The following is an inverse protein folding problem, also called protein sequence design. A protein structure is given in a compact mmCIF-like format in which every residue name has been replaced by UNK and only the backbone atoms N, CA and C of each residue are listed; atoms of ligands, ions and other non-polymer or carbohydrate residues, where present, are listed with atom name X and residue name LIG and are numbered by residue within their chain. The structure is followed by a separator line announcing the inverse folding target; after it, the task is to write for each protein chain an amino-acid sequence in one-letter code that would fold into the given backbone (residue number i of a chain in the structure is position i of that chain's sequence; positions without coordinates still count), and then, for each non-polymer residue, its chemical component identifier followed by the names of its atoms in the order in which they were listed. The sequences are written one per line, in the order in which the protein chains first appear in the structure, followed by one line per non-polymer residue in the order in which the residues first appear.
data_IF_189292517881
#
_entry.id   IF_189292517881
#
_cell.length_a   1.000
_cell.length_b   1.000
_cell.length_c   1.000
_cell.angle_alpha   90.00
_cell.angle_beta   90.00
_cell.angle_gamma   90.00
#
_symmetry.space_group_name_H-M   'P 1'
#
loop_
_entity.id
_entity.type
_entity.pdbx_description
1 polymer ?
#
# COMPACT_ATOMS: atom_id res chain seq x y z
N UNK A 1 -0.29 10.79 19.34
CA UNK A 1 0.67 10.52 18.10
C UNK A 1 0.61 9.44 17.54
N UNK A 2 0.67 9.08 16.16
CA UNK A 2 0.55 8.39 15.32
C UNK A 2 2.04 7.96 14.36
N UNK A 3 2.09 7.00 14.04
CA UNK A 3 3.24 7.19 13.02
C UNK A 3 2.87 6.74 11.80
N UNK A 4 2.37 7.52 11.02
CA UNK A 4 2.04 7.52 9.23
C UNK A 4 3.10 7.08 8.19
N UNK A 5 2.76 5.87 7.61
CA UNK A 5 3.12 5.48 6.21
C UNK A 5 2.64 6.07 5.33
N UNK A 6 3.37 6.78 4.47
CA UNK A 6 2.68 7.61 3.35
C UNK A 6 3.13 6.64 1.96
N UNK A 7 2.76 5.58 1.16
CA UNK A 7 3.17 4.80 -0.09
C UNK A 7 2.05 5.33 -1.24
N UNK A 8 3.40 5.89 -2.23
CA UNK A 8 2.89 6.46 -3.16
C UNK A 8 3.23 5.85 -4.53
N UNK A 9 2.50 5.41 -5.54
CA UNK A 9 2.85 4.19 -6.38
C UNK A 9 2.66 4.64 -7.78
N UNK A 10 2.34 6.04 -7.53
CA UNK A 10 1.63 7.10 -9.39
C UNK A 10 3.27 7.31 -10.11
N UNK A 11 2.74 7.45 -11.47
CA UNK A 11 3.71 7.93 -12.88
C UNK A 11 3.85 9.48 -12.33
N UNK A 12 2.65 9.50 -12.28
CA UNK A 12 2.12 11.73 -12.50
C UNK A 12 2.57 12.24 -11.35
N UNK A 13 3.62 12.30 -10.65
CA UNK A 13 4.14 12.75 -9.98
C UNK A 13 2.97 13.95 -9.18
N UNK A 14 2.94 15.18 -8.92
CA UNK A 14 2.35 16.12 -8.44
C UNK A 14 1.13 16.17 -9.06
N UNK A 15 0.84 15.89 -10.14
CA UNK A 15 -0.85 15.72 -11.15
C UNK A 15 -1.56 14.50 -10.75
N UNK A 16 -1.07 13.66 -10.13
CA UNK A 16 -1.66 12.40 -9.79
C UNK A 16 -2.66 12.81 -8.80
N UNK A 17 -4.04 11.94 -8.91
CA UNK A 17 -5.14 12.39 -8.38
C UNK A 17 -5.26 11.21 -7.24
N UNK A 18 -4.39 9.99 -7.15
CA UNK A 18 -4.01 9.13 -6.34
C UNK A 18 -3.29 9.46 -4.88
N UNK A 19 -2.39 10.53 -5.85
CA UNK A 19 -1.35 11.00 -4.29
C UNK A 19 -2.21 12.32 -3.70
N UNK A 20 -3.11 13.27 -4.52
CA UNK A 20 -3.65 14.06 -4.10
C UNK A 20 -4.48 13.33 -2.94
N UNK A 21 -5.58 12.37 -2.88
CA UNK A 21 -6.22 12.02 -2.48
C UNK A 21 -5.39 11.28 -0.98
N UNK A 22 -4.42 10.46 -1.37
CA UNK A 22 -3.69 10.71 -0.15
C UNK A 22 -3.35 11.28 0.56
N UNK A 23 -2.48 12.63 0.20
CA UNK A 23 -2.50 13.71 1.12
C UNK A 23 -3.43 14.03 1.84
N UNK A 24 -4.74 14.51 0.98
CA UNK A 24 -5.52 14.99 1.92
C UNK A 24 -6.40 13.97 2.76
N UNK A 25 -5.83 12.76 3.19
CA UNK A 25 -6.06 11.41 4.15
C UNK A 25 -5.28 11.64 5.28
N UNK A 26 -4.13 12.03 5.14
CA UNK A 26 -3.14 11.96 5.70
C UNK A 26 -3.24 13.48 6.61
N UNK A 27 -3.46 14.77 5.88
CA UNK A 27 -3.97 15.97 6.54
C UNK A 27 -5.48 15.61 7.67
N UNK A 28 -6.24 15.17 7.17
CA UNK A 28 -7.59 14.66 8.31
C UNK A 28 -6.64 14.13 9.28
N UNK A 29 -5.85 12.65 8.84
CA UNK A 29 -5.02 11.78 10.04
C UNK A 29 -4.67 13.13 10.97
N UNK A 30 -3.58 13.59 10.26
CA UNK A 30 -3.15 14.61 11.27
C UNK A 30 -3.87 15.76 12.30
N UNK A 31 -4.88 16.16 11.52
CA UNK A 31 -5.67 17.17 12.50
C UNK A 31 -6.53 16.67 13.25
N UNK A 32 -7.19 15.07 13.29
CA UNK A 32 -7.35 13.81 14.11
C UNK A 32 -6.21 13.99 15.23
N UNK A 33 -5.12 13.29 15.37
CA UNK A 33 -3.98 12.95 15.70
C UNK A 33 -2.50 14.03 15.88
N UNK A 34 -3.15 15.29 16.35
CA UNK A 34 -1.74 16.19 16.13
C UNK A 34 -0.31 15.55 16.56
N UNK A 35 0.66 16.10 16.27
CA UNK A 35 2.18 15.49 16.26
C UNK A 35 2.58 14.47 15.42
N UNK A 36 1.28 13.54 15.14
CA UNK A 36 1.75 11.97 14.09
C UNK A 36 2.77 13.04 12.79
N UNK A 37 4.02 11.54 13.59
CA UNK A 37 4.84 11.66 11.91
C UNK A 37 4.30 10.95 10.80
N UNK A 38 4.68 11.41 9.87
CA UNK A 38 4.93 10.81 8.39
C UNK A 38 6.01 10.54 7.60
N UNK A 39 6.24 9.53 7.65
CA UNK A 39 7.07 8.44 6.72
C UNK A 39 6.46 8.43 5.25
N UNK A 40 7.23 8.92 4.18
CA UNK A 40 6.73 9.12 2.73
C UNK A 40 7.56 8.18 2.15
N UNK A 41 6.71 7.53 1.58
CA UNK A 41 7.88 6.30 0.07
C UNK A 41 6.99 6.41 -1.02
N UNK A 42 8.06 7.30 -2.19
CA UNK A 42 7.55 7.04 -3.23
C UNK A 42 8.22 6.09 -4.00
N UNK A 43 7.51 5.01 -4.18
CA UNK A 43 7.96 3.94 -5.04
C UNK A 43 8.47 3.98 -6.16
N UNK A 44 8.23 5.13 -6.94
CA UNK A 44 9.19 5.42 -8.24
C UNK A 44 10.14 5.83 -8.54
N UNK A 45 9.93 7.15 -7.27
CA UNK A 45 11.39 7.51 -7.06
C UNK A 45 12.55 7.10 -6.35
N UNK A 46 12.03 6.02 -5.50
CA UNK A 46 12.82 5.25 -4.75
C UNK A 46 13.50 3.52 -5.30
N UNK A 47 13.39 3.31 -6.50
CA UNK A 47 13.58 2.32 -7.69
C UNK A 47 13.31 1.02 -6.65
N UNK A 48 12.25 0.77 -6.37
CA UNK A 48 12.29 -0.80 -5.65
C UNK A 48 12.90 -1.42 -6.49
N UNK A 49 13.46 -2.45 -6.77
CA UNK A 49 14.00 -3.25 -7.80
C UNK A 49 13.01 -4.64 -7.23
N UNK A 50 12.40 -5.47 -8.75
CA UNK A 50 11.86 -6.77 -8.78
C UNK A 50 12.48 -8.14 -7.66
N UNK A 51 11.88 -8.37 -7.17
CA UNK A 51 12.12 -9.70 -6.18
C UNK A 51 13.21 -10.67 -7.28
N UNK A 52 14.46 -10.73 -6.64
CA UNK A 52 15.59 -11.45 -7.51
C UNK A 52 15.84 -12.48 -6.66
N UNK A 53 15.96 -14.05 -7.66
CA UNK A 53 16.22 -15.11 -6.63
C UNK A 53 17.36 -15.50 -5.61
N UNK A 54 18.39 -14.30 -5.51
CA UNK A 54 19.01 -13.84 -4.64
C UNK A 54 18.65 -13.11 -3.37
N UNK A 55 17.44 -12.41 -3.78
CA UNK A 55 16.88 -11.69 -2.37
C UNK A 55 15.70 -12.72 -1.82
N UNK A 56 15.08 -13.55 -2.87
CA UNK A 56 13.94 -14.41 -1.83
C UNK A 56 14.87 -15.84 -1.59
N UNK A 57 16.04 -16.27 -1.81
CA UNK A 57 17.21 -17.49 -1.39
C UNK A 57 17.00 -16.70 0.18
N UNK A 58 17.67 -15.28 0.36
CA UNK A 58 17.72 -14.90 1.90
C UNK A 58 16.62 -14.81 3.28
N UNK A 59 15.33 -14.89 2.02
CA UNK A 59 14.23 -15.32 3.15
C UNK A 59 13.98 -16.69 3.96
N UNK A 60 15.20 -16.82 3.56
CA UNK A 60 14.77 -18.44 4.31
C UNK A 60 16.07 -18.81 4.90
N UNK A 61 17.42 -18.45 4.60
CA UNK A 61 18.47 -18.22 5.82
C UNK A 61 18.30 -17.64 7.12
N UNK A 62 18.78 -18.76 8.18
CA UNK A 62 18.51 -18.11 9.73
C UNK A 62 19.73 -16.86 9.50
N UNK A 63 19.50 -15.99 10.69
CA UNK A 63 20.20 -14.70 10.91
C UNK A 63 21.63 -14.92 11.16
N UNK A 64 22.15 -16.14 11.59
CA UNK A 64 23.49 -16.80 12.48
C UNK A 64 23.96 -17.51 11.35
N UNK A 65 23.52 -17.47 10.15
CA UNK A 65 23.88 -18.31 9.12
C UNK A 65 24.11 -17.53 8.20
N UNK A 66 23.75 -16.31 8.29
CA UNK A 66 23.55 -15.41 6.66
C UNK A 66 25.48 -14.81 6.55
N UNK A 67 25.60 -15.30 5.30
CA UNK A 67 26.87 -14.19 5.23
C UNK A 67 26.92 -12.61 4.58
N UNK A 68 27.79 -11.89 5.20
CA UNK A 68 27.98 -10.57 4.67
C UNK A 68 27.00 -10.27 3.30
N UNK A 69 27.21 -11.08 2.28
CA UNK A 69 26.70 -10.89 1.06
C UNK A 69 24.92 -10.79 1.35
N UNK A 70 24.28 -12.00 2.18
CA UNK A 70 22.96 -12.20 1.97
C UNK A 70 22.74 -10.89 3.30
N UNK A 71 23.42 -10.69 3.80
CA UNK A 71 22.49 -9.83 4.63
C UNK A 71 22.94 -8.31 3.92
N UNK A 72 23.56 -7.88 2.62
CA UNK A 72 23.70 -6.91 2.23
C UNK A 72 22.24 -7.05 0.97
N UNK A 73 21.76 -8.09 0.58
CA UNK A 73 21.09 -8.34 -0.50
C UNK A 73 19.60 -8.44 0.07
N UNK A 74 19.33 -8.69 1.34
CA UNK A 74 18.29 -8.49 2.37
C UNK A 74 18.06 -7.25 2.79
N UNK A 75 18.75 -6.16 2.95
CA UNK A 75 18.74 -4.97 3.35
C UNK A 75 17.65 -4.07 3.29
N UNK A 76 17.68 -3.98 1.48
CA UNK A 76 16.17 -3.16 1.49
C UNK A 76 14.76 -4.11 1.80
N UNK A 77 14.60 -5.02 1.98
CA UNK A 77 13.48 -5.65 2.52
C UNK A 77 13.70 -5.87 3.81
N UNK A 78 14.45 -5.52 4.55
CA UNK A 78 14.30 -5.40 6.49
C UNK A 78 13.59 -3.75 6.70
N UNK A 79 14.38 -3.22 5.12
CA UNK A 79 13.96 -1.49 5.86
C UNK A 79 12.98 -1.44 5.69
N UNK A 80 12.03 -1.99 4.53
CA UNK A 80 10.64 -2.10 4.12
C UNK A 80 9.58 -2.66 4.68
N UNK A 81 10.34 -3.68 5.51
CA UNK A 81 9.34 -4.62 6.31
C UNK A 81 9.45 -3.28 8.16
N UNK A 82 10.80 -2.99 8.21
CA UNK A 82 10.91 -2.46 9.09
C UNK A 82 10.03 -1.05 9.37
N UNK A 83 9.76 -0.28 8.30
CA UNK A 83 8.79 1.02 8.19
C UNK A 83 7.28 0.73 7.98
N UNK A 84 6.60 -0.81 7.81
CA UNK A 84 5.73 -1.08 7.89
C UNK A 84 5.43 -1.51 8.90
N UNK A 85 6.24 -2.26 9.91
CA UNK A 85 5.77 -2.75 11.17
C UNK A 85 6.13 -1.22 12.22
N UNK A 86 6.25 -0.30 11.88
CA UNK A 86 6.21 0.68 12.79
C UNK A 86 4.96 1.77 12.70
N UNK A 87 4.52 1.74 11.71
CA UNK A 87 3.39 3.01 11.11
C UNK A 87 2.21 2.07 12.25
N UNK A 88 1.44 3.14 12.07
CA UNK A 88 0.14 2.78 13.42
C UNK A 88 -0.75 2.61 11.94
N UNK A 89 -0.91 3.66 11.03
CA UNK A 89 -1.48 3.89 9.69
C UNK A 89 -0.79 3.94 8.76
N UNK A 90 -1.08 3.54 7.58
CA UNK A 90 -0.80 2.90 6.51
C UNK A 90 -1.44 3.86 5.22
N UNK A 91 -0.90 4.55 4.33
CA UNK A 91 -1.88 5.67 3.63
C UNK A 91 -1.32 4.81 1.87
N UNK A 92 -2.03 4.05 1.31
CA UNK A 92 -0.95 3.96 -0.22
C UNK A 92 -2.33 4.28 -1.60
N UNK A 93 -1.80 5.18 -1.90
CA UNK A 93 -1.76 5.81 -3.33
C UNK A 93 -1.83 4.77 -4.57
N UNK A 94 -3.17 3.90 -4.79
CA UNK A 94 -3.11 3.01 -5.55
C UNK A 94 -3.51 3.61 -7.50
N UNK A 95 -3.34 4.10 -8.40
CA UNK A 95 -4.04 4.48 -9.29
C UNK A 95 -4.09 3.28 -10.03
N UNK A 96 -5.63 3.00 -10.74
CA UNK A 96 -5.69 2.45 -11.60
C UNK A 96 -5.03 2.11 -12.85
N UNK A 97 -4.42 0.90 -12.70
CA UNK A 97 -3.13 1.68 -14.54
C UNK A 97 -3.32 -0.29 -14.91
N UNK A 98 -3.87 -0.07 -16.20
CA UNK A 98 -4.36 -1.33 -16.77
C UNK A 98 -5.43 -2.29 -16.08
N UNK A 99 -5.81 -1.88 -15.28
CA UNK A 99 -7.07 -2.68 -14.38
C UNK A 99 -6.24 -3.03 -13.33
N UNK A 100 -5.18 -2.96 -12.88
CA UNK A 100 -4.18 -3.59 -11.56
C UNK A 100 -3.56 -2.45 -11.14
N UNK A 101 -2.21 -2.72 -9.79
CA UNK A 101 -1.73 -1.93 -9.28
C UNK A 101 -0.67 -1.50 -9.89
N UNK A 102 -0.01 -0.53 -9.64
CA UNK A 102 0.90 -0.41 -10.17
C UNK A 102 2.48 -1.23 -10.23
N UNK A 103 3.68 -1.76 -10.78
CA UNK A 103 4.95 -2.68 -10.79
C UNK A 103 5.00 -2.23 -9.62
N UNK A 104 5.82 -1.07 -9.08
CA UNK A 104 6.68 -0.84 -8.01
C UNK A 104 5.90 -0.78 -7.33
N UNK A 105 4.17 -0.87 -6.67
CA UNK A 105 3.61 -1.22 -5.68
C UNK A 105 3.88 -2.49 -5.01
N UNK A 106 3.78 -3.55 -6.66
CA UNK A 106 3.87 -4.99 -6.65
C UNK A 106 5.29 -5.11 -5.78
N UNK A 107 6.51 -4.80 -6.21
CA UNK A 107 7.38 -4.57 -6.55
C UNK A 107 7.84 -5.02 -4.04
N UNK A 108 6.88 -3.17 -3.98
CA UNK A 108 7.00 -3.42 -2.91
C UNK A 108 6.85 -4.47 -2.05
N UNK A 109 5.00 -4.98 -2.40
CA UNK A 109 4.38 -5.77 -1.76
C UNK A 109 5.39 -6.96 -1.96
N UNK A 110 6.27 -7.54 -3.10
CA UNK A 110 6.73 -8.52 -3.03
C UNK A 110 8.38 -8.69 -1.50
N UNK A 111 8.80 -7.45 -1.82
CA UNK A 111 9.44 -7.48 -0.69
C UNK A 111 9.07 -7.47 0.70
N UNK A 112 8.42 -7.09 1.14
CA UNK A 112 7.33 -7.33 2.22
C UNK A 112 7.00 -8.54 2.75
N UNK A 113 6.32 -9.43 2.35
CA UNK A 113 5.56 -10.89 1.82
C UNK A 113 6.81 -11.78 2.40
N UNK A 114 7.28 -11.44 4.11
CA UNK A 114 8.12 -12.57 4.56
C UNK A 114 7.42 -13.37 5.47
N UNK A 115 7.97 -14.55 5.25
CA UNK A 115 7.52 -15.80 6.21
C UNK A 115 8.08 -15.84 7.41
N UNK A 116 7.76 -16.10 8.47
CA UNK A 116 8.26 -15.74 9.89
C UNK A 116 8.12 -14.56 10.33
N UNK A 117 8.20 -13.50 9.25
CA UNK A 117 8.27 -11.67 10.00
C UNK A 117 6.63 -11.12 9.73
N UNK A 118 6.06 -11.29 8.17
CA UNK A 118 5.06 -10.53 7.99
C UNK A 118 3.78 -11.42 8.01
N UNK A 119 4.07 -12.75 7.99
CA UNK A 119 2.86 -13.90 7.97
C UNK A 119 3.79 -15.65 8.45
N UNK A 120 3.16 -16.10 9.36
CA UNK A 120 3.67 -17.21 9.43
C UNK A 120 2.45 -18.42 9.33
N UNK A 121 3.10 -19.52 9.16
CA UNK A 121 1.80 -20.91 8.54
C UNK A 121 1.54 -21.35 10.46
N UNK A 122 0.47 -21.62 10.32
CA UNK A 122 -0.30 -22.17 11.56
C UNK A 122 0.06 -23.49 11.63
N UNK A 123 -0.31 -24.58 12.82
CA UNK A 123 -0.36 -25.84 12.97
C UNK A 123 -1.37 -26.39 12.55
N UNK A 124 -2.29 -25.78 11.11
CA UNK A 124 -3.36 -26.41 10.55
C UNK A 124 -2.62 -26.00 9.10
N UNK A 125 -1.58 -25.72 8.99
CA UNK A 125 -1.07 -24.97 7.69
C UNK A 125 -1.69 -24.07 6.98
N UNK A 126 -2.64 -23.26 7.83
CA UNK A 126 -3.22 -21.97 7.33
C UNK A 126 -2.14 -20.71 7.22
N UNK A 127 -2.01 -19.66 6.67
CA UNK A 127 -1.38 -18.62 6.84
C UNK A 127 -1.59 -17.59 7.42
N UNK A 128 -1.12 -17.06 8.82
CA UNK A 128 -1.33 -16.13 10.02
C UNK A 128 -0.61 -15.24 10.02
N UNK A 129 -1.37 -13.69 9.54
CA UNK A 129 -0.95 -12.65 9.39
C UNK A 129 -0.25 -12.03 10.47
N UNK A 130 0.77 -11.56 10.25
CA UNK A 130 2.17 -10.66 11.64
C UNK A 130 1.47 -9.37 12.03
N UNK A 131 1.20 -8.97 10.84
CA UNK A 131 1.15 -7.29 10.52
C UNK A 131 -0.31 -7.24 11.25
N UNK A 132 -0.47 -6.64 12.69
CA UNK A 132 -1.49 -6.65 13.09
C UNK A 132 -1.69 -5.02 13.19
N UNK A 133 -3.01 -4.34 13.98
CA UNK A 133 -3.22 -3.68 14.59
C UNK A 133 -3.06 -2.23 13.95
N UNK A 134 -2.77 -2.27 12.49
CA UNK A 134 -2.69 -1.06 11.45
C UNK A 134 -3.78 -0.76 10.77
N UNK A 135 -4.46 0.64 11.16
CA UNK A 135 -5.20 0.97 10.02
C UNK A 135 -4.91 1.59 8.78
N UNK A 136 -5.44 1.26 7.65
CA UNK A 136 -5.20 0.97 6.13
C UNK A 136 -6.43 1.78 5.58
N UNK A 137 -5.62 3.05 4.52
CA UNK A 137 -6.34 3.89 3.88
C UNK A 137 -5.54 3.36 2.16
N UNK A 138 -6.46 2.95 1.78
CA UNK A 138 -6.34 3.02 0.09
C UNK A 138 -6.84 4.16 -0.93
N UNK A 139 -6.07 5.38 -1.25
CA UNK A 139 -6.15 6.65 -1.98
C UNK A 139 -5.77 5.69 -3.30
N UNK A 140 -7.12 5.44 -4.00
CA UNK A 140 -7.63 4.63 -5.61
C UNK A 140 -7.90 5.75 -6.25
N UNK A 141 -7.10 5.67 -7.78
CA UNK A 141 -8.17 6.81 -8.76
C UNK A 141 -7.97 6.46 -9.46
N UNK A 142 -8.73 6.19 -10.66
CA UNK A 142 -9.60 5.69 -11.91
C UNK A 142 -9.99 7.13 -12.63
N UNK A 143 -9.80 6.65 -14.27
CA UNK A 143 -10.24 7.51 -15.14
C UNK A 143 -11.54 7.21 -15.12
N UNK A 144 -12.14 5.55 -15.13
CA UNK A 144 -13.31 5.35 -15.82
C UNK A 144 -13.72 5.23 -13.98
N UNK A 145 -15.25 4.42 -13.72
CA UNK A 145 -15.90 4.12 -12.60
C UNK A 145 -15.86 2.39 -12.93
N UNK A 146 -15.23 2.33 -11.42
CA UNK A 146 -15.17 0.78 -10.99
C UNK A 146 -15.53 0.48 -9.75
N UNK A 147 -16.06 1.15 -9.00
CA UNK A 147 -16.71 0.50 -8.03
C UNK A 147 -18.54 0.12 -8.30
N UNK A 148 -18.83 0.44 -9.15
CA UNK A 148 -20.23 -0.09 -9.54
C UNK A 148 -20.21 0.00 -11.06
N UNK A 149 -21.60 -1.07 -11.86
CA UNK A 149 -21.65 -0.58 -13.30
C UNK A 149 -20.83 -1.63 -13.82
N UNK A 150 -21.09 -1.73 -15.67
CA UNK A 150 -20.18 -2.16 -15.96
C UNK A 150 -18.69 -2.92 -16.26
N UNK A 151 -18.23 -1.79 -15.39
CA UNK A 151 -16.54 -1.65 -15.35
C UNK A 151 -16.43 -2.61 -13.89
N UNK A 152 -17.05 -2.69 -13.39
CA UNK A 152 -16.96 -3.57 -11.40
C UNK A 152 -16.09 -4.50 -11.61
N UNK A 153 -16.08 -5.57 -12.74
CA UNK A 153 -15.22 -7.10 -12.77
C UNK A 153 -13.88 -6.53 -13.64
N UNK A 154 -13.48 -5.42 -13.66
CA UNK A 154 -12.33 -5.00 -14.43
C UNK A 154 -11.88 -4.61 -13.07
N UNK A 155 -12.00 -3.80 -11.49
CA UNK A 155 -11.04 -3.42 -10.81
C UNK A 155 -10.26 -4.74 -10.01
N UNK A 156 -9.50 -4.63 -10.21
CA UNK A 156 -8.36 -5.85 -10.01
C UNK A 156 -7.36 -4.80 -8.81
N UNK A 157 -7.57 -3.72 -8.52
CA UNK A 157 -6.77 -3.15 -7.61
C UNK A 157 -7.43 -3.41 -6.05
N UNK A 158 -8.83 -2.61 -5.90
CA UNK A 158 -9.01 -2.52 -4.08
C UNK A 158 -9.31 -4.37 -3.61
N UNK A 159 -9.74 -5.05 -4.75
CA UNK A 159 -10.09 -6.19 -4.25
C UNK A 159 -9.21 -6.83 -3.79
N UNK A 160 -7.56 -7.03 -4.87
CA UNK A 160 -6.68 -7.81 -4.65
C UNK A 160 -5.57 -7.00 -3.41
N UNK A 161 -5.89 -5.63 -2.84
CA UNK A 161 -4.98 -5.06 -1.70
C UNK A 161 -6.05 -5.59 -0.81
N UNK A 162 -7.11 -5.65 -0.36
CA UNK A 162 -8.42 -6.10 0.15
C UNK A 162 -7.42 -7.87 0.68
N UNK A 163 -7.62 -8.28 -0.01
CA UNK A 163 -7.21 -9.91 0.27
C UNK A 163 -5.58 -9.72 0.71
N UNK A 164 -4.54 -9.18 -0.11
CA UNK A 164 -3.01 -9.40 0.02
C UNK A 164 -2.95 -8.89 1.22
N UNK A 165 -3.16 -7.40 1.98
CA UNK A 165 -3.59 -6.73 3.29
C UNK A 165 -3.69 -7.71 4.42
N UNK A 166 -4.96 -7.83 4.07
CA UNK A 166 -5.50 -9.21 5.10
C UNK A 166 -4.97 -10.13 5.07
N UNK A 167 -4.10 -10.98 4.23
CA UNK A 167 -3.57 -12.02 4.11
C UNK A 167 -2.59 -12.08 5.29
N UNK A 168 -1.97 -10.73 5.30
CA UNK A 168 -0.77 -10.30 6.14
C UNK A 168 -0.83 -9.77 7.77
N UNK A 169 -2.38 -9.25 7.70
CA UNK A 169 -2.96 -8.99 8.99
C UNK A 169 -3.82 -8.32 9.12
N UNK A 170 -3.49 -6.85 8.62
CA UNK A 170 -4.05 -5.91 8.18
C UNK A 170 -5.56 -6.31 7.48
N UNK A 171 -6.40 -6.15 8.47
CA UNK A 171 -7.82 -6.27 8.06
C UNK A 171 -8.90 -5.00 8.57
N UNK A 172 -8.24 -3.96 8.95
CA UNK A 172 -9.12 -2.51 9.13
C UNK A 172 -8.37 -2.02 8.38
N UNK A 173 -9.30 -1.94 6.81
CA UNK A 173 -8.98 -0.78 5.60
C UNK A 173 -9.82 -0.70 5.16
N UNK A 174 -9.83 0.70 4.62
CA UNK A 174 -10.55 1.59 3.48
C UNK A 174 -10.51 1.90 2.32
N UNK A 175 -11.42 2.02 1.41
CA UNK A 175 -10.69 2.37 0.57
C UNK A 175 -11.45 3.36 -0.43
N UNK A 176 -10.52 4.58 -0.08
CA UNK A 176 -11.36 6.22 -0.70
C UNK A 176 -11.03 5.82 -2.35
N UNK A 177 -12.06 6.36 -2.87
CA UNK A 177 -11.90 6.38 -4.67
C UNK A 177 -12.25 7.91 -5.21
N UNK A 178 -11.31 7.87 -6.26
CA UNK A 178 -11.80 9.40 -7.01
C UNK A 178 -11.67 8.79 -8.63
N UNK A 179 -12.99 8.69 -8.93
CA UNK A 179 -13.05 7.49 -9.70
C UNK A 179 -13.97 8.66 -11.50
N UNK A 180 -14.08 8.33 -12.26
CA UNK A 180 -14.20 9.04 -13.27
C UNK A 180 -13.70 9.98 -13.73
N UNK A 181 -12.91 10.01 -13.33
CA UNK A 181 -11.47 11.85 -13.67
C UNK A 181 -11.47 11.62 -15.32
N UNK A 182 -11.75 10.81 -16.01
CA UNK A 182 -11.79 11.23 -17.85
C UNK A 182 -13.46 10.96 -18.19
N UNK A 183 -14.59 11.23 -17.22
CA UNK A 183 -15.61 11.18 -18.16
C UNK A 183 -16.75 12.41 -17.79
N UNK A 184 -16.52 13.26 -18.71
CA UNK A 184 -17.45 14.12 -18.97
C UNK A 184 -18.51 14.29 -17.84
N UNK A 185 -18.63 15.93 -17.05
CA UNK A 185 -20.00 15.94 -16.21
C UNK A 185 -19.98 14.90 -14.80
N UNK A 186 -18.15 13.92 -14.94
CA UNK A 186 -17.91 13.88 -13.66
C UNK A 186 -17.15 13.92 -12.88
N UNK A 187 -15.89 14.11 -14.08
CA UNK A 187 -14.24 14.43 -13.49
C UNK A 187 -14.17 15.55 -12.74
N UNK A 188 -15.54 16.70 -12.90
CA UNK A 188 -15.30 18.19 -12.72
C UNK A 188 -15.90 17.95 -10.80
N UNK A 189 -16.53 17.41 -10.25
CA UNK A 189 -16.43 16.77 -8.90
C UNK A 189 -16.05 15.89 -8.50
N UNK A 190 -14.92 14.66 -9.57
CA UNK A 190 -14.90 13.26 -8.81
C UNK A 190 -13.73 13.75 -7.46
N UNK A 191 -12.93 14.28 -7.30
CA UNK A 191 -11.96 14.32 -6.30
C UNK A 191 -12.77 15.14 -5.07
N UNK A 192 -13.35 16.25 -5.13
CA UNK A 192 -14.10 16.64 -4.18
C UNK A 192 -15.08 15.76 -3.41
N UNK A 193 -15.57 14.82 -4.32
CA UNK A 193 -16.88 13.67 -3.50
C UNK A 193 -15.84 12.84 -2.88
N UNK A 194 -14.52 12.34 -3.38
CA UNK A 194 -13.61 11.43 -2.94
C UNK A 194 -12.79 12.12 -1.49
N UNK A 195 -12.74 13.40 -1.81
CA UNK A 195 -12.18 14.21 -0.44
C UNK A 195 -13.51 14.50 1.03
N UNK A 196 -14.79 14.18 0.82
CA UNK A 196 -15.47 14.47 1.41
C UNK A 196 -15.90 12.67 1.78
N UNK A 197 -15.63 11.80 1.24
CA UNK A 197 -15.56 10.71 2.06
C UNK A 197 -14.99 10.14 2.49
N UNK A 198 -13.96 10.97 3.05
CA UNK A 198 -12.89 10.60 4.06
C UNK A 198 -13.33 10.75 5.19
N UNK A 199 -13.33 9.47 6.28
CA UNK A 199 -14.36 9.35 7.24
C UNK A 199 -12.92 8.99 8.12
N UNK A 200 -12.32 9.30 9.13
CA UNK A 200 -10.56 9.00 9.66
C UNK A 200 -11.45 8.69 11.18
N UNK A 201 -11.32 7.28 11.93
CA UNK A 201 -11.43 6.06 12.65
C UNK A 201 -10.76 5.96 13.69
#
# INVERSE_FOLDING_TARGET
MKQILHIQSSLMGTQSYSIKLGNAIVEKIQKKYPGSTIEELNLVENDIPHLTPEVLGTFFIPEEQMTEKDRKSIQLSNQLVEQLMNADIIVIGAPLINFAIHSSLKSWIDHITRAGVTFEYGEDGRPVGMVKGKKVYVAMASGGIYSEGPGKDNDFVAPYLKNFLGFLGMTDLAVLRAEGLKIPGVKETAMEKAIASIVID
#
